data_IF_979969407789
#
_entry.id   IF_979969407789
#
_cell.length_a   1.000
_cell.length_b   1.000
_cell.length_c   1.000
_cell.angle_alpha   90.00
_cell.angle_beta   90.00
_cell.angle_gamma   90.00
#
_symmetry.space_group_name_H-M   'P 1'
#
loop_
_entity.id
_entity.type
_entity.pdbx_description
1 polymer ?
#
# COMPACT_ATOMS: atom_id res chain seq x y z
N UNK A 1 6.56 -6.93 -11.49
CA UNK A 1 6.20 -5.53 -10.40
C UNK A 1 4.33 -5.52 -9.83
N UNK A 2 4.46 -5.24 -8.56
CA UNK A 2 3.52 -5.50 -7.85
C UNK A 2 2.64 -4.15 -8.09
N UNK A 3 1.55 -4.26 -8.11
CA UNK A 3 0.69 -3.26 -8.07
C UNK A 3 -0.01 -2.37 -6.90
N UNK A 4 1.42 -2.44 -5.42
CA UNK A 4 1.27 -1.89 -4.56
C UNK A 4 2.85 -2.09 -4.40
N UNK A 5 3.05 -0.96 -3.74
CA UNK A 5 4.30 -1.02 -3.15
C UNK A 5 4.54 0.51 -1.68
N UNK A 6 5.16 -0.53 -0.93
CA UNK A 6 4.72 0.26 1.08
C UNK A 6 5.80 1.16 1.09
N UNK A 7 5.35 2.17 1.64
CA UNK A 7 5.89 3.52 2.04
C UNK A 7 6.44 3.20 3.63
N UNK A 8 7.49 3.54 3.71
CA UNK A 8 8.36 4.04 5.41
C UNK A 8 8.63 5.14 5.90
N UNK A 9 7.83 5.50 6.89
CA UNK A 9 8.25 6.99 7.55
C UNK A 9 9.56 7.13 7.71
N UNK A 10 10.65 7.83 7.30
CA UNK A 10 11.66 7.90 7.60
C UNK A 10 12.15 8.48 8.75
N UNK A 11 11.25 8.87 10.04
CA UNK A 11 11.40 8.86 11.16
C UNK A 11 11.24 7.22 11.85
N UNK A 12 10.49 6.65 11.65
CA UNK A 12 10.64 5.34 12.45
C UNK A 12 10.85 4.51 11.82
N UNK A 13 10.94 4.48 10.74
CA UNK A 13 11.08 3.39 10.02
C UNK A 13 10.38 2.01 9.39
N UNK A 14 8.75 2.43 9.92
CA UNK A 14 7.91 1.69 9.59
C UNK A 14 7.55 1.79 8.74
N UNK A 15 6.37 0.83 7.91
CA UNK A 15 5.50 1.29 6.84
C UNK A 15 4.53 1.91 7.37
N UNK A 16 3.88 3.05 6.96
CA UNK A 16 2.97 4.02 7.46
C UNK A 16 1.52 4.34 6.22
N UNK A 17 2.20 3.56 4.97
CA UNK A 17 0.64 3.84 3.86
C UNK A 17 1.79 2.72 2.74
N UNK A 18 0.53 2.98 1.71
CA UNK A 18 1.07 2.04 0.88
C UNK A 18 0.60 2.95 -0.70
N UNK A 19 1.22 2.57 -1.65
CA UNK A 19 0.84 3.62 -2.78
C UNK A 19 0.53 2.36 -4.20
N UNK A 20 -0.59 2.59 -4.28
CA UNK A 20 -1.18 2.23 -5.89
C UNK A 20 -0.78 2.52 -7.07
N UNK A 21 -0.34 1.98 -7.63
CA UNK A 21 0.14 2.32 -8.74
C UNK A 21 -0.34 1.45 -10.29
N UNK A 22 -1.33 2.65 -10.88
CA UNK A 22 -1.96 2.00 -12.03
C UNK A 22 -1.39 2.96 -12.83
N UNK A 23 -0.83 2.55 -14.49
CA UNK A 23 -0.43 3.39 -15.33
C UNK A 23 -0.05 4.42 -15.13
N UNK A 24 -0.21 5.44 -15.40
CA UNK A 24 0.82 6.88 -14.81
C UNK A 24 0.07 7.42 -13.76
N UNK A 25 -0.57 6.43 -12.66
CA UNK A 25 -1.64 7.38 -11.14
C UNK A 25 -0.88 6.65 -10.39
N UNK A 26 -0.76 7.60 -9.28
CA UNK A 26 0.00 6.60 -8.05
C UNK A 26 -0.83 7.43 -6.98
N UNK A 27 -1.66 6.79 -6.23
CA UNK A 27 -2.21 6.74 -5.52
C UNK A 27 -2.14 6.34 -3.59
N UNK A 28 -1.93 7.24 -2.69
CA UNK A 28 -1.29 7.20 -1.55
C UNK A 28 -2.53 6.32 -0.38
N UNK A 29 -2.43 5.27 0.70
CA UNK A 29 -3.78 5.24 1.15
C UNK A 29 -2.66 4.35 2.32
N UNK A 30 -3.39 5.19 3.22
CA UNK A 30 -2.73 5.12 5.08
C UNK A 30 -3.30 3.55 5.32
N UNK A 31 -2.14 3.25 6.06
CA UNK A 31 -2.20 1.69 6.43
C UNK A 31 -3.16 1.78 8.16
N UNK A 32 -3.37 2.47 8.66
CA UNK A 32 -3.81 2.67 9.94
C UNK A 32 -5.61 3.38 9.54
N UNK A 33 -5.95 3.02 8.53
CA UNK A 33 -7.37 3.84 8.07
C UNK A 33 -8.40 2.35 8.04
N UNK A 34 -9.03 1.99 8.64
CA UNK A 34 -9.81 0.85 8.27
C UNK A 34 -11.21 1.26 7.64
N UNK A 35 -11.36 2.07 7.80
CA UNK A 35 -13.00 2.27 7.15
C UNK A 35 -12.54 3.03 5.72
N UNK A 36 -11.49 2.83 5.04
CA UNK A 36 -10.75 3.63 4.37
C UNK A 36 -11.44 2.56 3.11
N UNK A 37 -11.94 2.67 1.66
CA UNK A 37 -12.13 1.72 0.92
C UNK A 37 -11.15 1.17 -0.07
N UNK A 38 -10.16 2.26 -0.22
CA UNK A 38 -8.64 1.67 -1.07
C UNK A 38 -8.34 0.82 -0.31
N UNK A 39 -8.30 1.02 1.21
CA UNK A 39 -7.58 0.19 2.41
C UNK A 39 -7.58 -1.25 2.48
N UNK A 40 -9.25 -1.45 1.95
CA UNK A 40 -10.09 -2.40 2.34
C UNK A 40 -9.90 -3.28 1.00
N UNK A 41 -9.76 -2.69 -0.25
CA UNK A 41 -9.17 -3.19 -1.76
C UNK A 41 -7.81 -3.86 -1.49
N UNK A 42 -7.00 -3.19 -0.90
CA UNK A 42 -5.57 -3.35 -1.01
C UNK A 42 -5.58 -4.80 0.19
N UNK A 43 -6.45 -4.74 1.34
CA UNK A 43 -6.05 -6.24 2.18
C UNK A 43 -6.72 -7.21 1.34
N UNK A 44 -7.78 -7.12 0.62
CA UNK A 44 -8.58 -8.29 -0.10
C UNK A 44 -7.13 -8.42 -1.09
N UNK A 45 -6.63 -7.77 -1.86
CA UNK A 45 -5.87 -8.15 -2.56
C UNK A 45 -4.28 -9.49 -2.20
N UNK A 46 -4.38 -8.66 -0.81
CA UNK A 46 -2.89 -9.21 0.09
C UNK A 46 -3.58 -10.80 0.21
N UNK A 47 -4.81 -10.87 0.57
CA UNK A 47 -5.73 -12.35 0.94
C UNK A 47 -5.48 -12.91 -0.19
N UNK A 48 -5.73 -12.40 -1.66
CA UNK A 48 -5.64 -13.22 -2.26
C UNK A 48 -4.07 -13.82 -2.98
N UNK A 49 -3.15 -13.58 -1.80
CA UNK A 49 -1.83 -14.31 -2.16
C UNK A 49 -0.67 -13.38 -2.64
N UNK A 50 -1.14 -11.68 -2.75
CA UNK A 50 -0.38 -11.22 -3.55
C UNK A 50 1.05 -10.55 -2.74
N UNK A 51 2.04 -9.90 -3.32
CA UNK A 51 2.45 -9.63 -2.15
C UNK A 51 3.14 -7.96 -2.96
N UNK A 52 2.98 -7.05 -1.64
CA UNK A 52 3.62 -5.53 -2.24
C UNK A 52 4.65 -5.31 -2.31
N UNK A 53 5.36 -4.48 -3.09
CA UNK A 53 6.84 -4.24 -3.45
C UNK A 53 7.74 -4.02 -1.73
N UNK A 54 8.42 -4.04 -1.57
CA UNK A 54 8.94 -3.31 -0.18
C UNK A 54 9.44 -1.59 -0.66
N UNK A 55 9.52 -1.30 0.80
CA UNK A 55 9.53 0.20 0.72
C UNK A 55 11.26 0.30 0.40
N UNK A 56 11.31 1.26 -0.05
CA UNK A 56 12.60 1.91 0.02
C UNK A 56 13.65 3.05 1.03
#
# INVERSE_FOLDING_TARGET
MAKYKLVKSMFTGKEVSVNLIEGNTIQSIPLNAPGNKDYQEYKAWLDAGNTPDPAD
#
